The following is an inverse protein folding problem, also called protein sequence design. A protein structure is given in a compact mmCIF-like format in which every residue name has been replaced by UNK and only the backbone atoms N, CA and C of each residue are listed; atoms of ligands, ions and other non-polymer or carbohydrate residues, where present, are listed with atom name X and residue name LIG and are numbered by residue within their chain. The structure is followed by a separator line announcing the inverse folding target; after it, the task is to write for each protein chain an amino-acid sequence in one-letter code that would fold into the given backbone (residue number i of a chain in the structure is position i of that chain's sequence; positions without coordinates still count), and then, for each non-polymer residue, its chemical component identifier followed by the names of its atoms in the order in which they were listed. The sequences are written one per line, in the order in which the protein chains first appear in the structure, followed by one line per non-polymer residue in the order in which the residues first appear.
data_IF_086530902380
#
_entry.id   IF_086530902380
#
_cell.length_a   1.000
_cell.length_b   1.000
_cell.length_c   1.000
_cell.angle_alpha   90.00
_cell.angle_beta   90.00
_cell.angle_gamma   90.00
#
_symmetry.space_group_name_H-M   'P 1'
#
loop_
_entity.id
_entity.type
_entity.pdbx_description
1 polymer ?
#
# COMPACT_ATOMS: atom_id res chain seq x y z
N UNK A 1 7.37 59.16 45.48
CA UNK A 1 7.56 59.36 44.25
C UNK A 1 7.53 57.85 43.73
N UNK A 2 5.94 57.46 43.21
CA UNK A 2 6.01 55.98 42.54
C UNK A 2 5.94 56.13 41.18
N UNK A 3 7.40 55.30 40.84
CA UNK A 3 7.44 54.71 39.25
C UNK A 3 6.27 53.72 39.02
N UNK A 4 5.23 54.31 38.36
CA UNK A 4 4.60 53.09 37.27
C UNK A 4 5.19 52.40 36.68
N UNK A 5 5.88 51.19 36.65
CA UNK A 5 6.40 50.06 35.28
C UNK A 5 5.06 49.74 34.35
N UNK A 6 4.79 50.21 33.35
CA UNK A 6 3.60 49.62 33.01
C UNK A 6 4.65 48.56 31.94
N UNK A 7 3.87 47.47 32.00
CA UNK A 7 4.36 46.25 31.32
C UNK A 7 3.99 45.85 30.25
N UNK A 8 3.85 46.30 28.87
CA UNK A 8 3.57 45.76 27.61
C UNK A 8 3.81 44.47 27.25
N UNK A 9 2.75 43.97 27.44
CA UNK A 9 2.03 42.31 27.20
C UNK A 9 2.62 42.33 25.32
N UNK A 10 3.10 42.65 24.35
CA UNK A 10 3.17 41.79 23.42
C UNK A 10 2.01 40.14 23.03
N UNK A 11 0.94 40.97 23.15
CA UNK A 11 0.67 39.18 22.12
C UNK A 11 1.39 38.94 21.10
N UNK A 12 2.15 38.07 20.80
CA UNK A 12 2.61 37.14 19.89
C UNK A 12 1.43 36.68 19.45
N UNK A 13 0.72 36.88 18.33
CA UNK A 13 -0.23 35.85 17.80
C UNK A 13 0.71 35.49 16.59
N UNK A 14 1.20 34.07 16.90
CA UNK A 14 2.14 33.35 15.89
C UNK A 14 0.50 32.48 15.14
N UNK A 15 0.26 33.28 13.70
CA UNK A 15 -0.74 32.90 12.79
C UNK A 15 -0.21 31.68 12.48
N UNK A 16 -0.27 30.17 12.81
CA UNK A 16 -0.31 29.35 11.76
C UNK A 16 -0.42 29.59 10.60
N UNK A 17 0.36 29.74 10.01
CA UNK A 17 0.85 30.18 8.45
C UNK A 17 0.51 28.35 7.57
N UNK A 18 -1.05 28.38 7.67
CA UNK A 18 -1.72 27.46 6.93
C UNK A 18 -1.42 27.60 5.52
N UNK A 19 -0.29 26.76 4.87
CA UNK A 19 -0.23 27.39 3.57
C UNK A 19 -1.78 26.84 2.77
N UNK A 20 -1.84 27.76 1.32
CA UNK A 20 -2.75 27.33 1.10
C UNK A 20 -3.62 25.86 0.35
N UNK A 21 -4.96 25.84 0.51
CA UNK A 21 -5.67 24.59 0.27
C UNK A 21 -4.88 23.82 -0.77
N UNK A 22 -4.90 22.70 -0.79
CA UNK A 22 -4.76 22.06 -2.18
C UNK A 22 -5.77 21.92 -2.99
N UNK A 23 -5.18 22.26 -4.32
CA UNK A 23 -6.29 22.06 -5.56
C UNK A 23 -7.06 20.90 -5.62
N UNK A 24 -8.52 21.30 -5.84
CA UNK A 24 -9.56 20.02 -5.56
C UNK A 24 -8.94 19.30 -6.41
N UNK A 25 -8.51 19.07 -7.90
CA UNK A 25 -7.95 17.80 -8.36
C UNK A 25 -6.65 16.69 -7.48
N UNK A 26 -5.80 17.53 -6.51
CA UNK A 26 -5.19 16.40 -6.07
C UNK A 26 -5.90 15.85 -4.85
N UNK A 27 -7.07 16.52 -4.09
CA UNK A 27 -7.39 16.21 -2.97
C UNK A 27 -8.35 14.89 -3.53
N UNK A 28 -8.71 15.25 -5.00
CA UNK A 28 -9.75 14.06 -5.45
C UNK A 28 -8.31 12.93 -6.32
N UNK A 29 -7.55 13.58 -6.83
CA UNK A 29 -6.67 12.22 -7.12
C UNK A 29 -6.05 11.52 -5.38
N UNK A 30 -5.91 12.31 -5.02
CA UNK A 30 -5.41 11.73 -3.51
C UNK A 30 -6.60 11.09 -2.98
N UNK A 31 -7.59 11.15 -3.37
CA UNK A 31 -9.07 10.01 -2.30
C UNK A 31 -9.51 9.28 -2.81
N UNK A 32 -9.69 9.06 -3.84
CA UNK A 32 -9.55 8.11 -5.25
C UNK A 32 -8.49 6.72 -5.33
N UNK A 33 -7.04 7.39 -4.86
CA UNK A 33 -6.13 6.12 -5.36
C UNK A 33 -6.43 5.74 -3.18
N UNK A 34 -6.43 6.31 -2.30
CA UNK A 34 -6.73 6.15 -1.10
C UNK A 34 -7.89 4.65 -1.45
N UNK A 35 -8.96 5.17 -1.81
CA UNK A 35 -9.81 4.43 -1.85
C UNK A 35 -10.26 3.32 -3.15
N UNK A 36 -9.56 2.97 -3.94
CA UNK A 36 -8.39 2.34 -4.90
C UNK A 36 -8.00 1.13 -3.91
N UNK A 37 -6.85 1.22 -3.09
CA UNK A 37 -6.08 0.51 -2.29
C UNK A 37 -6.83 0.25 -1.36
N UNK A 38 -7.97 0.43 -0.71
CA UNK A 38 -8.92 0.29 0.41
C UNK A 38 -9.81 -0.95 -0.36
N UNK A 39 -10.35 -0.75 -1.63
CA UNK A 39 -11.22 -1.46 -1.97
C UNK A 39 -10.49 -2.99 -2.72
N UNK A 40 -9.61 -2.28 -3.13
CA UNK A 40 -8.49 -3.65 -4.10
C UNK A 40 -8.26 -4.58 -2.85
N UNK A 41 -7.28 -4.41 -1.75
CA UNK A 41 -7.34 -4.92 -0.27
C UNK A 41 -8.29 -5.79 -0.07
N UNK A 42 -9.66 -5.04 0.15
CA UNK A 42 -10.72 -5.62 0.71
C UNK A 42 -11.17 -7.00 -0.26
N UNK A 43 -11.02 -7.02 -1.71
CA UNK A 43 -11.28 -7.89 -2.90
C UNK A 43 -12.44 -7.46 -3.62
N UNK A 44 -12.41 -5.97 -3.63
CA UNK A 44 -13.37 -5.67 -4.43
C UNK A 44 -12.86 -4.67 -5.65
N UNK A 45 -12.85 -5.81 -6.33
CA UNK A 45 -11.83 -5.47 -7.76
C UNK A 45 -12.63 -4.47 -8.61
N UNK A 46 -13.93 -4.59 -8.88
CA UNK A 46 -14.76 -3.45 -9.83
C UNK A 46 -14.95 -1.89 -8.96
N UNK A 47 -15.17 -2.02 -7.84
CA UNK A 47 -15.07 -0.65 -6.79
C UNK A 47 -13.39 -0.19 -6.79
N UNK A 48 -12.37 -1.19 -7.02
CA UNK A 48 -10.65 -0.86 -7.17
C UNK A 48 -10.60 -0.01 -8.48
N UNK A 49 -11.34 -0.49 -9.71
CA UNK A 49 -10.97 0.18 -10.89
C UNK A 49 -11.76 1.05 -11.39
N UNK A 50 -12.81 1.46 -10.53
CA UNK A 50 -13.26 2.65 -10.66
C UNK A 50 -12.76 3.77 -9.99
N UNK A 51 -12.12 3.80 -9.06
CA UNK A 51 -11.71 4.38 -7.88
C UNK A 51 -10.52 5.24 -8.79
N UNK A 52 -9.69 3.85 -9.63
CA UNK A 52 -8.28 4.29 -10.14
C UNK A 52 -8.56 5.02 -11.26
N UNK A 53 -9.29 4.56 -11.91
CA UNK A 53 -10.23 5.35 -13.12
C UNK A 53 -10.56 7.14 -12.48
N UNK A 54 -10.68 6.87 -11.65
CA UNK A 54 -11.09 8.09 -10.97
C UNK A 54 -10.00 8.84 -10.90
N UNK A 55 -9.05 8.18 -9.91
CA UNK A 55 -7.42 8.98 -9.90
C UNK A 55 -6.67 9.23 -10.55
N UNK A 56 -6.52 8.64 -12.15
CA UNK A 56 -6.00 8.84 -13.32
C UNK A 56 -6.74 10.32 -13.96
N UNK A 57 -8.43 10.38 -14.48
CA UNK A 57 -9.07 11.39 -14.67
C UNK A 57 -8.39 12.81 -14.32
N UNK A 58 -8.31 12.69 -12.73
CA UNK A 58 -7.83 13.88 -11.74
C UNK A 58 -6.64 14.27 -12.25
N UNK A 59 -5.48 13.24 -12.48
CA UNK A 59 -4.23 13.56 -12.48
C UNK A 59 -4.31 14.43 -14.44
N UNK A 60 -5.13 13.28 -15.20
CA UNK A 60 -5.45 13.65 -16.38
C UNK A 60 -5.35 15.23 -16.55
N UNK A 61 -6.11 16.19 -15.87
CA UNK A 61 -6.38 17.17 -15.60
C UNK A 61 -5.31 18.07 -16.02
N UNK A 62 -4.17 17.84 -14.88
CA UNK A 62 -3.17 18.75 -15.03
C UNK A 62 -2.15 17.98 -15.97
N UNK A 63 -2.03 17.46 -17.04
CA UNK A 63 -1.28 17.00 -17.66
C UNK A 63 -0.04 16.19 -17.22
N UNK A 64 0.08 16.19 -15.69
CA UNK A 64 1.73 15.55 -15.22
C UNK A 64 1.71 14.05 -15.15
N UNK A 65 2.56 13.77 -16.07
CA UNK A 65 2.52 12.27 -16.26
C UNK A 65 3.54 11.88 -15.28
N UNK A 66 4.29 12.57 -14.53
CA UNK A 66 5.13 12.30 -13.54
C UNK A 66 4.34 11.36 -12.18
N UNK A 67 3.09 11.98 -12.32
CA UNK A 67 2.18 11.93 -10.67
C UNK A 67 1.26 10.32 -11.73
N UNK A 68 1.23 10.36 -12.73
CA UNK A 68 0.66 9.51 -13.34
C UNK A 68 1.48 8.27 -12.62
N UNK A 69 2.61 7.99 -13.29
CA UNK A 69 3.37 7.28 -12.69
C UNK A 69 3.68 6.48 -11.42
N UNK A 70 3.57 7.65 -10.73
CA UNK A 70 3.55 7.14 -9.28
C UNK A 70 2.21 6.91 -8.88
N UNK A 71 1.05 6.88 -9.76
CA UNK A 71 -0.29 6.20 -8.95
C UNK A 71 -0.32 4.67 -9.80
N UNK A 72 -0.24 4.60 -10.93
CA UNK A 72 0.93 3.22 -11.31
C UNK A 72 1.36 2.70 -10.62
N UNK A 73 2.76 3.00 -9.65
CA UNK A 73 3.45 2.31 -8.56
C UNK A 73 2.65 2.06 -7.34
N UNK A 74 1.56 2.73 -7.09
CA UNK A 74 0.75 2.55 -5.93
C UNK A 74 -0.44 1.52 -6.28
N UNK A 75 -0.63 0.92 -7.75
CA UNK A 75 -1.28 -0.13 -7.92
C UNK A 75 -0.30 -1.37 -8.25
N UNK A 76 0.77 -1.20 -8.39
CA UNK A 76 1.78 -2.02 -8.78
C UNK A 76 2.07 -2.79 -7.46
N UNK A 77 2.30 -1.71 -6.79
CA UNK A 77 2.55 -2.28 -4.37
C UNK A 77 1.95 -2.98 -3.93
N UNK A 78 0.52 -2.62 -4.17
CA UNK A 78 -1.01 -2.97 -3.87
C UNK A 78 -1.11 -5.03 -4.18
N UNK A 79 -0.99 -4.46 -5.57
CA UNK A 79 -0.84 -5.82 -6.22
C UNK A 79 0.19 -6.98 -5.81
N UNK A 80 1.52 -6.34 -5.64
CA UNK A 80 2.64 -7.39 -4.87
C UNK A 80 2.23 -7.59 -3.27
N UNK A 81 1.42 -6.75 -2.53
CA UNK A 81 1.13 -6.89 -1.69
C UNK A 81 0.30 -8.28 -1.20
N UNK A 82 -0.26 -8.23 -2.44
CA UNK A 82 -1.43 -9.53 -2.57
C UNK A 82 -1.04 -10.48 -3.12
N UNK A 83 0.44 -10.47 -3.41
CA UNK A 83 0.96 -11.40 -4.47
C UNK A 83 0.27 -11.46 -5.75
N UNK A 84 0.09 -10.83 -6.22
CA UNK A 84 -0.22 -10.64 -7.74
C UNK A 84 1.11 -9.96 -8.41
N UNK A 85 1.81 -11.07 -9.19
CA UNK A 85 2.94 -10.30 -9.79
C UNK A 85 2.43 -9.86 -11.63
N UNK A 86 3.14 -8.90 -11.65
CA UNK A 86 3.08 -8.30 -12.77
C UNK A 86 4.29 -7.50 -13.20
N UNK A 87 4.52 -7.15 -14.43
CA UNK A 87 5.56 -5.86 -14.95
C UNK A 87 5.39 -4.78 -14.73
N UNK A 88 3.68 -4.51 -14.06
CA UNK A 88 4.26 -2.77 -13.89
C UNK A 88 3.44 -2.35 -14.89
N UNK A 89 3.22 -2.79 -16.24
CA UNK A 89 3.34 -1.98 -17.51
C UNK A 89 2.96 -1.25 -17.40
N UNK A 90 2.15 -0.46 -16.54
CA UNK A 90 1.37 1.31 -16.35
C UNK A 90 2.40 1.82 -16.02
N UNK A 91 3.39 1.50 -15.46
CA UNK A 91 4.36 2.29 -14.94
C UNK A 91 5.44 2.25 -16.35
N UNK A 92 5.78 1.02 -16.54
CA UNK A 92 6.68 1.06 -17.38
C UNK A 92 6.85 2.00 -18.76
N UNK A 93 5.32 2.09 -19.27
CA UNK A 93 5.14 2.85 -20.20
C UNK A 93 5.38 4.81 -20.05
N UNK A 94 4.89 4.67 -18.44
CA UNK A 94 5.59 6.01 -18.02
C UNK A 94 6.94 6.69 -17.47
N UNK A 95 8.17 5.38 -17.35
CA UNK A 95 8.99 5.55 -16.83
C UNK A 95 10.19 6.76 -17.15
N UNK A 96 9.83 6.94 -18.02
CA UNK A 96 10.75 8.24 -18.79
C UNK A 96 10.45 9.64 -17.98
N UNK A 97 9.01 10.06 -17.64
CA UNK A 97 8.89 11.12 -17.38
C UNK A 97 8.59 10.93 -15.09
N UNK A 98 9.05 9.44 -15.01
CA UNK A 98 9.46 9.26 -13.48
C UNK A 98 10.43 10.08 -12.75
N UNK A 99 10.10 10.36 -11.86
CA UNK A 99 10.93 11.04 -10.58
C UNK A 99 12.35 9.53 -10.52
N UNK A 100 13.47 9.78 -10.11
CA UNK A 100 14.61 9.09 -9.58
C UNK A 100 14.17 8.06 -8.45
N UNK A 101 13.12 8.83 -7.69
CA UNK A 101 12.39 7.67 -6.41
C UNK A 101 11.81 6.88 -6.70
N UNK A 102 10.75 7.08 -7.68
CA UNK A 102 9.62 6.23 -8.68
C UNK A 102 10.42 5.06 -9.16
N UNK A 103 11.52 5.63 -10.06
CA UNK A 103 12.26 4.06 -10.64
C UNK A 103 12.83 3.69 -9.93
N UNK A 104 13.56 3.95 -9.00
CA UNK A 104 14.32 3.32 -7.89
C UNK A 104 13.13 2.52 -7.11
N UNK A 105 11.97 2.96 -7.04
CA UNK A 105 11.13 1.97 -6.03
C UNK A 105 10.32 0.90 -6.96
N UNK A 106 10.25 0.96 -8.39
CA UNK A 106 9.78 0.39 -9.54
C UNK A 106 10.84 -0.84 -9.62
N UNK A 107 12.14 -0.33 -9.49
CA UNK A 107 13.58 -1.30 -9.55
C UNK A 107 13.25 -2.61 -8.24
N UNK A 108 12.82 -2.18 -7.06
CA UNK A 108 12.81 -2.74 -5.47
C UNK A 108 11.31 -4.04 -6.47
N UNK A 109 10.15 -3.29 -6.34
CA UNK A 109 8.94 -4.06 -7.05
C UNK A 109 9.27 -5.15 -8.19
N UNK A 110 10.44 -4.77 -8.73
CA UNK A 110 10.75 -5.82 -9.98
C UNK A 110 11.80 -6.85 -9.17
N UNK A 111 12.48 -6.43 -7.98
CA UNK A 111 13.45 -7.92 -7.65
C UNK A 111 14.66 -7.33 -7.90
N UNK A 112 14.64 -6.21 -8.41
CA UNK A 112 16.13 -5.63 -9.14
C UNK A 112 16.84 -4.74 -8.56
N UNK A 113 16.19 -4.32 -6.90
CA UNK A 113 16.77 -3.71 -6.15
C UNK A 113 16.39 -4.09 -4.71
N UNK A 114 17.49 -3.77 -3.10
CA UNK A 114 16.91 -4.31 -2.16
C UNK A 114 16.45 -2.73 -1.36
N UNK A 115 15.39 -2.56 -0.88
CA UNK A 115 15.37 -1.45 0.12
C UNK A 115 14.63 -2.00 1.50
N UNK A 116 15.04 -1.43 2.69
CA UNK A 116 14.49 -1.85 3.91
C UNK A 116 12.79 -1.82 3.58
N UNK A 117 12.29 -2.42 4.54
CA UNK A 117 10.62 -2.40 4.30
C UNK A 117 10.59 -1.36 5.25
N UNK A 118 9.07 -0.51 5.20
CA UNK A 118 8.68 0.13 5.87
C UNK A 118 8.32 -0.32 7.24
N UNK A 119 7.90 0.59 8.48
CA UNK A 119 6.68 0.39 9.16
C UNK A 119 5.88 0.13 8.75
N UNK A 120 5.05 0.53 7.95
CA UNK A 120 3.88 0.72 7.58
C UNK A 120 3.58 -0.63 6.60
N UNK A 121 2.30 -1.95 7.06
CA UNK A 121 1.85 -2.63 6.91
C UNK A 121 1.89 -3.37 5.16
N UNK A 122 1.87 -2.18 4.86
CA UNK A 122 1.69 -2.29 2.54
C UNK A 122 2.98 -2.83 2.96
N UNK A 123 4.07 -1.66 3.17
CA UNK A 123 5.17 -2.12 3.34
C UNK A 123 6.14 -3.35 3.10
N UNK A 124 5.58 -4.13 4.53
CA UNK A 124 5.52 -5.31 5.25
C UNK A 124 5.34 -6.35 4.09
N UNK A 125 3.83 -5.96 3.85
CA UNK A 125 3.55 -7.53 2.79
C UNK A 125 4.40 -7.52 1.40
N UNK A 126 4.35 -6.01 0.66
CA UNK A 126 5.41 -6.01 -0.34
C UNK A 126 6.78 -6.24 -0.32
N UNK A 127 7.36 -6.35 0.71
CA UNK A 127 8.95 -7.12 1.36
C UNK A 127 8.48 -8.27 1.20
N UNK A 128 7.80 -8.94 2.09
CA UNK A 128 6.96 -10.53 2.37
C UNK A 128 7.32 -10.76 0.48
N UNK A 129 6.21 -10.21 -0.32
CA UNK A 129 6.31 -10.76 -1.55
C UNK A 129 7.43 -10.80 -2.50
N UNK A 130 7.79 -10.10 -2.24
CA UNK A 130 9.61 -9.80 -2.83
C UNK A 130 10.49 -10.98 -2.34
N UNK A 131 10.39 -11.34 -1.35
CA UNK A 131 11.05 -12.45 -0.35
C UNK A 131 10.46 -14.21 -0.52
N UNK A 132 9.40 -13.97 -0.71
CA UNK A 132 8.20 -15.11 -1.72
C UNK A 132 9.00 -15.28 -2.89
N UNK A 133 9.20 -13.98 -4.02
CA UNK A 133 9.35 -14.57 -4.95
C UNK A 133 10.87 -14.17 -5.29
N UNK A 134 11.87 -14.21 -4.69
CA UNK A 134 13.03 -14.94 -4.68
C UNK A 134 13.59 -16.31 -3.83
N UNK A 135 12.34 -16.19 -3.28
CA UNK A 135 12.61 -18.06 -2.63
C UNK A 135 13.34 -17.95 -1.12
N UNK A 136 13.35 -16.98 -0.32
CA UNK A 136 13.85 -16.14 0.50
C UNK A 136 13.15 -16.04 1.73
N UNK A 137 12.01 -16.46 1.28
CA UNK A 137 10.85 -16.28 2.88
C UNK A 137 11.05 -17.48 3.68
N UNK A 138 10.93 -17.00 4.57
CA UNK A 138 10.77 -18.28 5.93
C UNK A 138 9.19 -18.15 6.51
N UNK A 139 9.23 -19.48 7.12
CA UNK A 139 8.48 -19.64 7.97
C UNK A 139 7.69 -18.71 8.64
N UNK A 140 8.04 -18.63 9.52
CA UNK A 140 7.83 -16.91 10.65
C UNK A 140 7.40 -15.51 9.90
N UNK A 141 7.88 -15.29 8.67
CA UNK A 141 7.75 -14.26 7.88
C UNK A 141 6.62 -14.19 7.12
N UNK A 142 6.51 -15.67 7.09
CA UNK A 142 4.67 -15.75 6.32
C UNK A 142 3.84 -15.57 7.41
N UNK A 143 4.02 -16.43 8.56
CA UNK A 143 2.92 -15.98 10.00
C UNK A 143 2.79 -14.40 9.66
N UNK A 144 3.99 -13.76 10.02
CA UNK A 144 3.72 -12.34 9.90
C UNK A 144 2.92 -11.36 8.92
N UNK A 145 3.03 -11.59 8.10
CA UNK A 145 2.55 -11.38 6.50
C UNK A 145 0.93 -11.68 6.79
N UNK A 146 0.46 -13.01 7.40
CA UNK A 146 -0.71 -13.81 7.38
C UNK A 146 -1.44 -12.76 8.84
N UNK A 147 -0.62 -12.44 9.99
CA UNK A 147 -0.86 -11.52 10.64
C UNK A 147 -1.20 -9.94 10.53
N UNK A 148 -0.20 -9.28 9.82
CA UNK A 148 -0.40 -7.75 9.36
C UNK A 148 -1.65 -7.96 8.22
N UNK A 149 -1.64 -8.94 7.20
CA UNK A 149 -3.21 -8.67 6.94
C UNK A 149 -4.25 -8.71 7.07
N UNK A 150 -4.36 -9.72 8.11
CA UNK A 150 -5.23 -10.05 9.28
C UNK A 150 -5.77 -8.86 10.01
N UNK A 151 -4.85 -8.45 10.70
CA UNK A 151 -4.99 -7.07 11.67
C UNK A 151 -5.53 -5.80 10.69
N UNK A 152 -5.73 -5.85 9.48
CA UNK A 152 -5.85 -4.68 8.36
C UNK A 152 -7.04 -4.98 8.38
N UNK A 153 -7.91 -6.52 8.60
CA UNK A 153 -8.78 -6.74 7.66
C UNK A 153 -8.66 -6.50 6.18
N UNK A 154 -7.25 -6.70 5.53
CA UNK A 154 -7.22 -6.71 3.99
C UNK A 154 -7.27 -7.99 3.42
N UNK A 155 -8.89 -8.68 3.27
CA UNK A 155 -9.21 -9.98 2.38
C UNK A 155 -8.50 -10.51 1.44
N UNK A 156 -8.38 -9.95 0.63
CA UNK A 156 -7.60 -10.26 -0.93
C UNK A 156 -5.89 -10.60 -0.30
N UNK A 157 -5.03 -9.89 0.30
CA UNK A 157 -3.72 -10.49 0.80
C UNK A 157 -4.13 -11.46 1.72
N UNK A 158 -4.90 -11.26 2.56
CA UNK A 158 -4.85 -12.52 4.12
C UNK A 158 -5.24 -13.55 3.38
N UNK A 159 -6.26 -13.98 2.33
CA UNK A 159 -6.32 -15.26 1.34
C UNK A 159 -5.01 -15.36 0.41
N UNK A 160 -4.47 -14.70 -0.09
CA UNK A 160 -3.47 -14.94 -0.73
C UNK A 160 -2.49 -15.65 0.10
N UNK A 161 -2.02 -14.91 1.65
CA UNK A 161 -0.92 -15.15 2.26
C UNK A 161 -1.20 -16.53 3.58
N UNK A 162 -2.61 -16.42 3.49
CA UNK A 162 -3.05 -18.10 3.84
C UNK A 162 -3.05 -19.52 3.09
N UNK A 163 -3.10 -18.94 1.90
CA UNK A 163 -2.88 -20.13 0.58
C UNK A 163 -1.26 -20.74 0.70
N UNK A 164 -0.27 -19.61 1.02
CA UNK A 164 1.35 -19.92 0.91
C UNK A 164 1.43 -21.05 2.35
N UNK A 165 0.47 -20.17 3.53
CA UNK A 165 1.31 -20.57 4.41
C UNK A 165 0.70 -22.15 4.67
N UNK A 166 -1.31 -22.41 4.03
CA UNK A 166 -1.37 -23.92 3.95
C UNK A 166 -0.69 -24.70 2.92
N UNK A 167 -0.32 -24.16 2.15
CA UNK A 167 0.86 -24.96 1.02
C UNK A 167 1.87 -25.35 1.59
N UNK A 168 2.50 -24.35 2.50
CA UNK A 168 3.97 -24.29 3.08
C UNK A 168 3.65 -25.77 4.41
N UNK A 169 2.85 -25.91 5.43
CA UNK A 169 2.11 -26.79 6.15
C UNK A 169 1.66 -28.40 4.90
N UNK A 170 1.18 -27.92 4.38
CA UNK A 170 1.33 -29.49 3.34
C UNK A 170 2.29 -29.89 3.38
N UNK A 171 2.97 -29.19 2.37
CA UNK A 171 4.90 -30.13 2.20
C UNK A 171 5.68 -30.52 3.46
N UNK A 172 5.09 -29.76 4.66
CA UNK A 172 5.46 -30.46 5.87
C UNK A 172 5.02 -31.81 6.24
N UNK A 173 3.54 -32.22 6.03
CA UNK A 173 3.02 -33.03 6.52
C UNK A 173 2.22 -33.12 7.87
N UNK A 174 2.05 -31.63 8.42
CA UNK A 174 1.36 -31.09 9.43
C UNK A 174 -0.04 -31.17 9.31
N UNK A 175 -1.06 -32.18 8.78
CA UNK A 175 -2.17 -32.27 8.49
C UNK A 175 -2.95 -31.47 9.70
N UNK A 176 -2.86 -31.12 11.25
CA UNK A 176 -3.47 -30.25 11.85
C UNK A 176 -3.55 -29.12 12.24
N UNK A 177 -2.53 -28.66 11.63
CA UNK A 177 -2.30 -27.14 11.16
C UNK A 177 -2.86 -26.78 9.72
N UNK A 178 -2.92 -27.72 8.44
CA UNK A 178 -3.43 -27.48 7.71
C UNK A 178 -5.55 -27.25 7.42
N UNK A 179 -5.85 -28.39 8.69
CA UNK A 179 -7.10 -28.08 9.02
C UNK A 179 -7.60 -26.97 9.16
N UNK A 180 -6.63 -26.24 10.12
CA UNK A 180 -6.98 -24.77 10.83
C UNK A 180 -6.91 -23.79 9.54
N UNK A 181 -5.59 -24.21 8.93
CA UNK A 181 -5.77 -23.09 8.17
C UNK A 181 -6.54 -23.03 7.40
N UNK A 182 -7.40 -23.75 6.54
CA UNK A 182 -8.06 -24.28 5.69
C UNK A 182 -9.47 -23.63 6.17
N UNK A 183 -10.01 -24.01 7.27
CA UNK A 183 -10.99 -23.27 7.84
C UNK A 183 -10.72 -22.04 8.29
N UNK A 184 -10.04 -21.41 8.65
CA UNK A 184 -9.60 -19.89 8.29
C UNK A 184 -9.95 -19.52 6.96
N UNK A 185 -9.58 -19.74 5.63
CA UNK A 185 -9.21 -19.39 4.56
C UNK A 185 -10.95 -19.23 4.24
N UNK A 186 -11.85 -20.65 4.82
CA UNK A 186 -13.44 -20.76 4.28
C UNK A 186 -13.96 -19.77 4.89
N UNK A 187 -13.78 -19.43 6.22
CA UNK A 187 -14.43 -18.21 6.62
C UNK A 187 -14.29 -17.09 6.73
N UNK A 188 -13.25 -16.80 5.78
CA UNK A 188 -12.34 -15.63 5.48
C UNK A 188 -13.25 -15.00 3.76
N UNK A 189 -13.61 -16.58 3.14
CA UNK A 189 -14.23 -16.53 1.71
C UNK A 189 -15.83 -16.17 2.18
N UNK A 190 -16.36 -16.84 2.80
CA UNK A 190 -17.75 -17.58 3.17
C UNK A 190 -18.49 -16.50 4.18
N UNK A 191 -17.90 -15.76 4.87
CA UNK A 191 -18.06 -14.97 6.64
C UNK A 191 -18.84 -16.18 7.17
N UNK A 192 -18.72 -17.29 7.05
CA UNK A 192 -19.27 -18.79 8.10
C UNK A 192 -18.31 -19.49 8.20
#
# INVERSE_FOLDING_TARGET
MRASVVCAVALFLAACAGGAPPPDWQLGARGALTQYQRYYLAGDTQLAEKEFASARAEIARTGRLDLLARAELVRCAVRTASLEFDDCTGFEALRAEAGAEEVAYAEYLAGRATRAPGEEPLSQLVSAALRMKSGALTPPEISTAVDTASSQGWRRPLLAWLSVQAKRVEDSGDQAALVRIRRRIEFVTTGK
#
